data_IF_096580970908
#
_entry.id   IF_096580970908
#
_cell.length_a   1.000
_cell.length_b   1.000
_cell.length_c   1.000
_cell.angle_alpha   90.00
_cell.angle_beta   90.00
_cell.angle_gamma   90.00
#
_symmetry.space_group_name_H-M   'P 1'
#
loop_
_entity.id
_entity.type
_entity.pdbx_description
1 polymer ?
#
# COMPACT_ATOMS: atom_id res chain seq x y z
N UNK A 1 -27.22 -5.70 -13.44
CA UNK A 1 -26.43 -6.95 -13.23
C UNK A 1 -25.53 -6.76 -12.46
N UNK A 2 -24.80 -5.52 -13.08
CA UNK A 2 -23.19 -5.11 -11.65
C UNK A 2 -23.68 -4.82 -10.76
N UNK A 3 -24.56 -3.71 -10.08
CA UNK A 3 -24.53 -3.32 -8.82
C UNK A 3 -25.49 -4.63 -7.81
N UNK A 4 -25.59 -5.75 -8.58
CA UNK A 4 -26.66 -6.75 -7.34
C UNK A 4 -25.52 -7.57 -7.67
N UNK A 5 -24.06 -8.09 -8.66
CA UNK A 5 -23.06 -8.71 -8.47
C UNK A 5 -21.68 -8.26 -7.24
N UNK A 6 -21.34 -6.46 -7.02
CA UNK A 6 -21.11 -6.79 -6.20
C UNK A 6 -21.58 -6.57 -4.73
N UNK A 7 -22.79 -6.28 -4.81
CA UNK A 7 -23.64 -6.62 -3.12
C UNK A 7 -23.41 -7.69 -2.93
N UNK A 8 -24.16 -8.77 -3.74
CA UNK A 8 -23.39 -9.85 -3.14
C UNK A 8 -22.48 -10.56 -2.61
N UNK A 9 -21.03 -10.21 -3.91
CA UNK A 9 -19.60 -10.05 -3.57
C UNK A 9 -19.15 -9.76 -2.17
N UNK A 10 -20.02 -8.00 -1.88
CA UNK A 10 -19.56 -7.50 -0.28
C UNK A 10 -19.48 -8.13 0.52
N UNK A 11 -21.31 -8.30 0.35
CA UNK A 11 -22.16 -9.52 1.52
C UNK A 11 -20.94 -10.75 1.67
N UNK A 12 -20.92 -11.00 0.68
CA UNK A 12 -19.87 -12.79 1.05
C UNK A 12 -18.16 -12.71 1.38
N UNK A 13 -17.78 -11.71 1.01
CA UNK A 13 -16.30 -11.26 1.96
C UNK A 13 -16.35 -10.62 3.19
N UNK A 14 -17.61 -9.74 3.50
CA UNK A 14 -18.22 -9.65 4.97
C UNK A 14 -18.72 -10.34 6.08
N UNK A 15 -19.27 -11.54 5.39
CA UNK A 15 -19.91 -12.48 6.21
C UNK A 15 -19.25 -13.47 6.27
N UNK A 16 -19.07 -14.26 4.73
CA UNK A 16 -17.81 -15.56 4.51
C UNK A 16 -16.75 -15.29 4.26
N UNK A 17 -15.55 -14.63 4.82
CA UNK A 17 -14.07 -14.12 4.30
C UNK A 17 -13.47 -15.24 4.16
N UNK A 18 -12.97 -15.99 5.19
CA UNK A 18 -12.56 -17.74 4.82
C UNK A 18 -12.74 -18.23 3.85
N UNK A 19 -13.95 -18.22 3.70
CA UNK A 19 -14.90 -19.01 2.18
C UNK A 19 -13.91 -18.40 0.80
N UNK A 20 -14.21 -17.02 1.14
CA UNK A 20 -13.69 -16.05 -0.13
C UNK A 20 -12.21 -16.28 -0.39
N UNK A 21 -11.80 -15.87 0.62
CA UNK A 21 -10.07 -15.75 0.64
C UNK A 21 -9.69 -16.91 0.01
N UNK A 22 -10.33 -18.39 0.54
CA UNK A 22 -9.79 -19.59 0.43
C UNK A 22 -10.38 -20.09 -1.11
N UNK A 23 -11.27 -20.06 -1.34
CA UNK A 23 -11.75 -19.50 -2.88
C UNK A 23 -10.65 -18.93 -4.20
N UNK A 24 -10.36 -17.74 -3.83
CA UNK A 24 -9.47 -16.85 -4.06
C UNK A 24 -8.19 -17.73 -3.78
N UNK A 25 -7.60 -17.90 -3.47
CA UNK A 25 -6.26 -18.61 -2.92
C UNK A 25 -5.57 -19.93 -3.83
N UNK A 26 -7.45 -20.69 -3.90
CA UNK A 26 -7.19 -21.98 -5.03
C UNK A 26 -7.10 -21.46 -6.59
N UNK A 27 -7.58 -20.62 -7.05
CA UNK A 27 -7.68 -19.78 -7.90
C UNK A 27 -6.14 -19.04 -8.67
N UNK A 28 -5.88 -18.61 -7.65
CA UNK A 28 -4.11 -17.80 -7.97
C UNK A 28 -3.47 -18.97 -7.90
N UNK A 29 -3.40 -19.72 -6.49
CA UNK A 29 -2.30 -21.66 -6.70
C UNK A 29 -2.51 -22.48 -6.53
N UNK A 30 -3.69 -22.54 -7.07
CA UNK A 30 -3.77 -24.23 -7.63
C UNK A 30 -4.62 -25.28 -6.56
N UNK A 31 -4.17 -24.71 -5.41
CA UNK A 31 -4.01 -25.47 -4.12
C UNK A 31 -4.75 -24.54 -3.00
N UNK A 32 -5.28 -26.02 -2.08
CA UNK A 32 -5.87 -25.17 -0.91
C UNK A 32 -5.03 -24.24 0.22
N UNK A 33 -5.63 -23.53 0.47
CA UNK A 33 -4.95 -22.77 2.20
C UNK A 33 -4.65 -23.67 3.21
N UNK A 34 -3.79 -23.94 3.94
CA UNK A 34 -3.90 -24.73 5.00
C UNK A 34 -3.76 -23.33 6.09
N UNK A 35 -5.30 -23.32 6.39
CA UNK A 35 -5.61 -23.09 7.48
C UNK A 35 -5.60 -23.18 9.09
N UNK A 36 -4.57 -24.50 9.31
CA UNK A 36 -4.44 -24.99 10.68
C UNK A 36 -3.27 -24.79 10.89
N UNK A 37 -2.14 -24.22 9.69
CA UNK A 37 -0.66 -24.61 9.45
C UNK A 37 -0.18 -23.56 8.63
N UNK A 38 -0.47 -22.32 8.91
CA UNK A 38 -0.08 -20.95 7.78
C UNK A 38 1.58 -20.81 7.86
N UNK A 39 2.67 -20.78 6.73
CA UNK A 39 3.64 -21.12 6.99
C UNK A 39 4.57 -19.18 6.93
N UNK A 40 4.31 -19.61 5.29
CA UNK A 40 4.38 -18.46 4.92
C UNK A 40 3.91 -16.78 4.92
N UNK A 41 4.56 -15.75 4.33
CA UNK A 41 3.51 -14.82 4.77
C UNK A 41 2.40 -14.84 4.10
N UNK A 42 2.40 -14.96 2.95
CA UNK A 42 1.61 -14.90 1.99
C UNK A 42 0.06 -15.53 3.06
N UNK A 43 0.43 -17.02 3.36
CA UNK A 43 -0.40 -17.84 3.54
C UNK A 43 -1.43 -17.34 5.31
N UNK A 44 -0.14 -16.32 6.12
CA UNK A 44 0.16 -15.45 7.25
C UNK A 44 -1.49 -14.61 7.19
N UNK A 45 -1.06 -13.82 6.36
CA UNK A 45 -1.95 -12.09 5.98
C UNK A 45 -2.89 -12.92 5.82
N UNK A 46 -3.17 -14.43 4.56
CA UNK A 46 -4.44 -14.66 4.27
C UNK A 46 -5.53 -15.01 5.95
N UNK A 47 -4.47 -16.02 6.69
CA UNK A 47 -5.54 -16.61 7.84
C UNK A 47 -5.94 -14.78 8.72
N UNK A 48 -4.68 -13.98 9.11
CA UNK A 48 -5.40 -12.66 9.79
C UNK A 48 -6.54 -11.91 9.08
N UNK A 49 -6.30 -11.55 7.79
CA UNK A 49 -7.67 -11.19 6.95
C UNK A 49 -8.88 -12.25 7.02
N UNK A 50 -8.80 -13.58 7.20
CA UNK A 50 -10.13 -14.59 7.48
C UNK A 50 -10.27 -14.52 8.74
N UNK A 51 -9.56 -14.27 10.23
CA UNK A 51 -9.87 -14.66 11.59
C UNK A 51 -9.65 -13.50 12.61
N UNK A 52 -8.91 -12.16 12.11
CA UNK A 52 -8.15 -11.51 13.16
C UNK A 52 -9.25 -10.44 12.81
N UNK A 53 -9.74 -9.61 14.02
CA UNK A 53 -10.59 -8.25 13.72
C UNK A 53 -10.08 -7.13 12.67
N UNK A 54 -10.17 -6.91 11.43
CA UNK A 54 -9.27 -5.86 10.51
C UNK A 54 -10.36 -4.77 10.72
N UNK A 55 -10.75 -4.29 12.09
CA UNK A 55 -11.45 -2.37 12.17
C UNK A 55 -10.41 -2.01 11.77
N UNK A 56 -9.36 -1.93 12.87
CA UNK A 56 -8.29 -1.05 12.56
C UNK A 56 -7.41 -1.16 11.39
N UNK A 57 -7.56 -1.90 11.08
CA UNK A 57 -7.04 -2.16 9.43
C UNK A 57 -7.78 -0.88 8.59
N UNK A 58 -8.60 -1.18 8.36
CA UNK A 58 -9.99 -0.09 7.73
C UNK A 58 -9.65 1.04 7.81
N UNK A 59 -9.52 1.74 8.92
CA UNK A 59 -9.01 2.78 9.63
C UNK A 59 -7.51 3.16 8.75
N UNK A 60 -6.80 2.42 9.29
CA UNK A 60 -5.75 2.77 9.17
C UNK A 60 -5.15 2.49 7.44
N UNK A 61 -6.00 1.57 7.29
CA UNK A 61 -5.67 1.79 5.45
C UNK A 61 -6.18 3.19 4.46
N UNK A 62 -7.53 3.97 4.97
CA UNK A 62 -7.83 4.89 4.46
C UNK A 62 -6.51 6.04 4.87
N UNK A 63 -6.11 6.51 3.54
CA UNK A 63 -5.07 7.34 3.13
C UNK A 63 -5.88 9.00 4.21
N UNK A 64 -6.74 9.22 4.37
CA UNK A 64 -7.57 10.30 5.22
C UNK A 64 -7.57 10.19 6.69
N UNK A 65 -8.64 8.88 7.49
CA UNK A 65 -7.98 8.25 8.41
C UNK A 65 -6.83 8.42 9.20
N UNK A 66 -5.91 7.97 8.42
CA UNK A 66 -4.61 7.29 8.78
C UNK A 66 -3.44 8.31 9.41
N UNK A 67 -4.00 9.53 9.05
CA UNK A 67 -3.34 10.77 8.68
C UNK A 67 -3.31 11.37 10.80
N UNK A 68 -4.51 10.82 11.32
CA UNK A 68 -4.26 11.06 12.73
C UNK A 68 -3.80 10.29 13.66
N UNK A 69 -3.69 9.00 13.07
CA UNK A 69 -2.57 8.49 13.84
C UNK A 69 -1.38 8.41 13.69
N UNK A 70 -0.98 8.72 12.32
CA UNK A 70 0.44 9.08 12.24
C UNK A 70 0.68 10.43 13.78
N UNK A 71 0.20 11.65 13.05
CA UNK A 71 -0.25 12.46 14.19
C UNK A 71 0.00 12.14 15.73
N UNK A 72 -0.66 11.45 15.91
CA UNK A 72 -1.29 10.60 17.37
C UNK A 72 0.12 9.88 17.95
N UNK A 73 1.03 9.29 16.74
CA UNK A 73 2.06 8.68 17.06
C UNK A 73 3.66 9.82 17.13
N UNK A 74 3.49 11.03 16.70
CA UNK A 74 4.60 12.36 16.83
C UNK A 74 4.92 12.25 15.38
N UNK A 75 4.68 11.53 14.87
CA UNK A 75 4.95 11.71 12.84
C UNK A 75 4.25 12.76 12.31
N UNK A 76 3.70 13.62 12.74
CA UNK A 76 3.11 14.62 11.94
C UNK A 76 3.65 15.35 10.77
N UNK A 77 5.09 15.33 10.88
CA UNK A 77 6.29 16.08 10.21
C UNK A 77 5.79 15.68 8.76
N UNK A 78 5.83 14.17 9.08
CA UNK A 78 5.95 13.51 7.22
C UNK A 78 4.85 13.28 6.84
N UNK A 79 3.74 14.08 7.42
CA UNK A 79 2.80 14.05 6.48
C UNK A 79 2.89 14.99 4.96
N UNK A 80 1.72 14.37 4.14
CA UNK A 80 1.98 15.72 2.93
C UNK A 80 0.81 17.06 3.55
N UNK A 81 1.00 17.84 2.72
CA UNK A 81 0.00 19.12 3.00
C UNK A 81 -1.48 18.75 2.67
N UNK A 82 -2.47 18.30 2.93
CA UNK A 82 -3.73 18.02 2.53
C UNK A 82 -4.74 19.57 2.07
N UNK A 83 -4.82 19.48 1.35
CA UNK A 83 -5.60 20.51 0.53
C UNK A 83 -7.28 20.88 1.02
N UNK A 84 -7.60 19.06 0.73
CA UNK A 84 -9.10 19.17 0.76
C UNK A 84 -9.70 17.61 0.98
N UNK A 85 -10.94 17.25 1.14
CA UNK A 85 -11.37 15.90 1.00
C UNK A 85 -12.77 16.38 0.89
N UNK A 86 -13.21 15.20 -0.10
CA UNK A 86 -14.76 15.40 -0.79
C UNK A 86 -15.74 14.32 -1.27
N UNK A 87 -16.73 14.41 -0.41
CA UNK A 87 -17.43 12.80 -0.84
C UNK A 87 -17.80 12.46 -2.08
N UNK A 88 -17.83 13.72 -3.09
CA UNK A 88 -18.91 13.81 -4.23
C UNK A 88 -17.36 14.45 -5.49
N UNK A 89 -17.38 14.25 -6.68
CA UNK A 89 -16.48 14.77 -7.43
C UNK A 89 -17.23 15.88 -7.73
N UNK A 90 -18.06 16.62 -7.97
CA UNK A 90 -18.43 17.84 -7.84
C UNK A 90 -17.91 18.82 -6.53
N UNK A 91 -18.02 18.27 -5.83
CA UNK A 91 -17.84 19.11 -4.63
C UNK A 91 -16.58 19.44 -4.99
N UNK A 92 -15.25 18.94 -5.75
CA UNK A 92 -13.97 19.52 -5.98
C UNK A 92 -13.74 21.04 -6.06
N UNK A 93 -13.03 21.99 -5.00
CA UNK A 93 -13.46 23.49 -5.28
C UNK A 93 -11.77 23.50 -5.98
N UNK A 94 -11.57 23.49 -7.41
CA UNK A 94 -10.54 23.29 -8.38
C UNK A 94 -9.75 24.73 -8.21
N UNK A 95 -10.63 25.95 -7.60
CA UNK A 95 -10.22 27.00 -7.66
C UNK A 95 -8.73 27.13 -6.18
N UNK A 96 -9.50 26.94 -5.12
CA UNK A 96 -8.67 27.02 -4.02
C UNK A 96 -7.41 26.10 -4.23
N UNK A 97 -7.63 24.38 -5.04
CA UNK A 97 -6.30 24.17 -4.93
C UNK A 97 -5.14 25.04 -5.32
N UNK A 98 -4.13 24.47 -4.86
CA UNK A 98 -2.60 24.86 -5.17
C UNK A 98 -2.55 24.77 -6.75
N UNK A 99 -1.36 25.31 -7.14
CA UNK A 99 -0.89 25.40 -8.80
C UNK A 99 -0.39 23.92 -8.64
N UNK A 100 0.17 23.20 -8.10
CA UNK A 100 0.37 21.83 -7.95
C UNK A 100 0.33 21.27 -7.56
N UNK A 101 -1.00 19.69 -7.04
CA UNK A 101 -1.67 19.06 -6.06
C UNK A 101 -1.44 17.55 -7.30
N UNK A 102 -1.82 16.59 -5.97
CA UNK A 102 -2.31 15.40 -6.21
C UNK A 102 -3.49 14.95 -5.74
N UNK A 103 -4.47 14.20 -6.85
CA UNK A 103 -5.71 13.94 -6.31
C UNK A 103 -5.46 12.46 -6.81
N UNK A 104 -6.64 12.41 -5.32
CA UNK A 104 -6.40 10.80 -5.74
C UNK A 104 -7.78 10.15 -4.66
N UNK A 105 -8.34 9.02 -4.55
CA UNK A 105 -9.17 8.64 -4.02
C UNK A 105 -8.56 7.50 -2.70
N UNK A 106 -9.43 7.65 -1.23
CA UNK A 106 -8.79 7.33 0.08
C UNK A 106 -8.46 5.83 -0.06
N UNK A 107 -9.21 5.18 -0.44
CA UNK A 107 -9.17 3.49 -0.77
C UNK A 107 -8.69 3.31 -1.91
N UNK A 108 -8.36 3.57 -3.06
CA UNK A 108 -7.49 2.48 -4.24
C UNK A 108 -5.56 3.29 -3.82
N UNK A 109 -5.23 2.52 -5.23
CA UNK A 109 -3.96 2.91 -5.71
C UNK A 109 -4.07 3.32 -7.14
N UNK A 110 -5.25 3.45 -7.95
CA UNK A 110 -4.97 3.75 -9.51
C UNK A 110 -5.71 5.27 -9.70
N UNK A 111 -6.87 5.95 -9.08
CA UNK A 111 -7.19 7.25 -9.06
C UNK A 111 -6.68 8.37 -8.99
N UNK A 112 -4.72 7.75 -9.49
CA UNK A 112 -3.83 9.06 -9.49
C UNK A 112 -4.24 10.25 -10.48
N UNK A 113 -4.76 11.53 -10.19
CA UNK A 113 -4.62 12.49 -10.97
C UNK A 113 -3.35 13.40 -10.60
N UNK A 114 -2.38 14.22 -11.24
CA UNK A 114 -1.57 14.72 -11.19
C UNK A 114 -2.16 16.36 -11.90
N UNK A 115 -2.65 17.35 -10.76
CA UNK A 115 -3.12 18.76 -11.10
C UNK A 115 -2.01 19.64 -11.23
N UNK A 116 -1.52 20.05 -12.68
CA UNK A 116 -0.52 21.29 -12.90
C UNK A 116 -1.44 22.03 -13.18
N UNK A 117 -1.46 23.70 -12.99
CA UNK A 117 -2.52 24.37 -13.53
C UNK A 117 -2.05 24.88 -14.64
N UNK A 118 -0.28 24.89 -14.64
CA UNK A 118 0.43 25.73 -15.58
C UNK A 118 0.16 25.09 -16.87
N UNK A 119 -0.56 24.07 -16.93
CA UNK A 119 -0.59 23.52 -18.61
C UNK A 119 -2.09 23.22 -18.61
N UNK A 120 -2.44 23.83 -17.90
CA UNK A 120 -4.42 23.17 -18.50
C UNK A 120 -4.40 22.42 -17.71
N UNK A 121 -6.06 22.03 -17.45
CA UNK A 121 -6.83 20.69 -17.48
C UNK A 121 -8.21 20.98 -17.57
N UNK A 122 -8.68 20.16 -17.46
CA UNK A 122 -10.49 19.72 -17.76
C UNK A 122 -10.63 19.38 -16.94
N UNK A 123 -11.54 20.37 -16.02
CA UNK A 123 -12.11 19.93 -14.69
C UNK A 123 -13.33 19.21 -14.61
N UNK A 124 -13.84 19.09 -16.01
CA UNK A 124 -15.27 17.94 -16.11
C UNK A 124 -14.36 16.62 -16.39
N UNK A 125 -13.55 16.59 -17.14
CA UNK A 125 -12.81 15.05 -17.48
C UNK A 125 -12.28 14.34 -15.78
N UNK A 126 -11.93 15.23 -15.00
CA UNK A 126 -11.82 14.92 -13.68
C UNK A 126 -12.37 14.60 -13.16
N UNK A 127 -13.71 15.53 -13.00
CA UNK A 127 -14.93 15.14 -12.14
C UNK A 127 -15.36 13.45 -12.42
N UNK A 128 -15.40 13.29 -13.95
CA UNK A 128 -16.12 12.02 -14.78
C UNK A 128 -14.44 11.13 -14.44
N UNK A 129 -13.79 11.38 -13.90
CA UNK A 129 -12.84 10.16 -13.88
C UNK A 129 -12.67 10.06 -12.62
N UNK A 130 -12.99 10.74 -11.60
CA UNK A 130 -13.68 10.60 -9.70
C UNK A 130 -14.86 9.83 -9.90
N UNK A 131 -15.61 10.55 -10.72
CA UNK A 131 -17.06 9.60 -10.48
C UNK A 131 -17.23 8.14 -10.82
N UNK A 132 -16.41 7.62 -11.59
CA UNK A 132 -15.97 6.14 -11.68
C UNK A 132 -15.08 5.99 -10.48
N UNK A 133 -14.02 6.30 -10.05
CA UNK A 133 -13.63 5.59 -8.65
C UNK A 133 -14.20 6.03 -7.62
N UNK A 134 -15.15 6.56 -6.80
CA UNK A 134 -16.06 6.64 -6.56
C UNK A 134 -17.08 5.20 -5.72
N UNK A 135 -16.07 4.17 -6.41
CA UNK A 135 -16.91 2.99 -6.19
C UNK A 135 -16.52 2.20 -4.88
N UNK A 136 -17.14 1.50 -3.89
CA UNK A 136 -16.68 0.93 -2.94
C UNK A 136 -15.30 -0.14 -3.06
N UNK A 137 -14.19 0.18 -2.63
CA UNK A 137 -12.87 -0.98 -3.06
C UNK A 137 -13.70 -2.40 -3.62
N UNK A 138 -12.88 -3.53 -4.38
CA UNK A 138 -13.40 -4.45 -4.04
C UNK A 138 -14.36 -5.32 -5.39
N UNK A 139 -14.27 -4.47 -6.10
CA UNK A 139 -14.70 -5.38 -7.15
C UNK A 139 -13.77 -6.57 -7.59
N UNK A 140 -13.76 -7.70 -6.75
CA UNK A 140 -13.02 -9.46 -7.16
C UNK A 140 -12.21 -8.92 -6.53
N UNK A 141 -11.76 -7.98 -5.29
CA UNK A 141 -10.91 -8.04 -4.02
C UNK A 141 -11.49 -8.99 -3.00
N UNK A 142 -10.90 -9.89 -2.42
CA UNK A 142 -11.51 -10.56 -1.01
C UNK A 142 -10.43 -10.00 0.42
N UNK A 143 -10.51 -8.68 0.52
CA UNK A 143 -9.66 -7.50 1.35
C UNK A 143 -10.96 -6.99 2.51
N UNK A 144 -11.09 -7.59 3.62
CA UNK A 144 -12.00 -7.54 4.46
C UNK A 144 -12.12 -6.09 5.13
N UNK A 145 -11.27 -5.46 4.62
CA UNK A 145 -11.11 -3.94 5.64
C UNK A 145 -11.04 -2.57 4.41
N UNK A 146 -10.73 -3.36 3.21
CA UNK A 146 -10.88 -2.52 2.20
C UNK A 146 -12.41 -1.98 1.60
N UNK A 147 -13.36 -3.23 1.94
CA UNK A 147 -14.71 -2.91 1.78
C UNK A 147 -15.37 -2.05 2.54
N UNK A 148 -14.89 -2.05 3.85
CA UNK A 148 -15.34 -0.91 4.81
C UNK A 148 -14.97 0.73 4.42
N UNK A 149 -14.10 0.96 3.63
CA UNK A 149 -13.71 1.83 3.54
C UNK A 149 -15.02 2.89 2.83
N UNK A 150 -15.10 4.44 2.92
CA UNK A 150 -15.93 4.92 2.69
C UNK A 150 -15.06 5.54 1.68
N UNK A 151 -15.79 5.48 0.37
CA UNK A 151 -14.93 6.07 -0.62
C UNK A 151 -15.11 7.76 -0.61
N UNK A 152 -13.68 8.60 -0.78
CA UNK A 152 -13.83 10.12 -0.86
C UNK A 152 -12.34 10.43 -1.64
N UNK A 153 -12.08 11.24 -1.92
CA UNK A 153 -11.51 12.11 -3.11
C UNK A 153 -10.48 12.85 -1.96
N UNK A 154 -9.37 13.18 -2.31
CA UNK A 154 -8.51 14.11 -1.46
C UNK A 154 -7.87 14.52 -2.27
N UNK A 155 -6.97 15.98 -2.47
CA UNK A 155 -5.93 16.62 -2.66
C UNK A 155 -4.88 16.71 -1.48
N UNK A 156 -3.73 16.51 -1.83
CA UNK A 156 -2.76 16.61 -1.11
C UNK A 156 -1.08 17.19 -1.77
N UNK A 157 -0.40 17.47 -0.91
CA UNK A 157 0.85 17.87 -1.59
C UNK A 157 1.61 17.19 -3.12
N UNK A 158 1.92 17.49 -3.59
CA UNK A 158 2.41 16.38 -4.67
C UNK A 158 4.30 16.34 -4.18
N UNK A 159 4.96 15.13 -3.76
CA UNK A 159 5.83 14.94 -3.17
C UNK A 159 7.14 15.51 -4.43
N UNK A 160 7.56 16.43 -3.99
CA UNK A 160 8.72 16.28 -5.11
C UNK A 160 9.49 15.17 -5.62
N UNK A 161 9.73 15.21 -6.66
CA UNK A 161 10.81 13.53 -7.01
C UNK A 161 12.15 14.40 -6.98
N UNK A 162 13.53 13.71 -6.33
CA UNK A 162 14.33 13.65 -6.15
C UNK A 162 15.53 13.39 -7.35
N UNK A 163 16.31 14.09 -7.80
CA UNK A 163 17.23 14.11 -9.21
C UNK A 163 18.41 13.32 -8.85
N UNK A 164 18.54 13.45 -7.28
CA UNK A 164 20.13 12.78 -6.84
C UNK A 164 19.87 11.59 -7.18
N UNK A 165 18.56 10.83 -7.40
CA UNK A 165 18.29 9.14 -7.07
C UNK A 165 18.13 8.79 -8.42
N UNK A 166 18.98 7.78 -8.87
CA UNK A 166 19.07 7.11 -10.30
C UNK A 166 17.65 6.06 -10.68
N UNK A 167 16.19 7.06 -10.47
CA UNK A 167 14.81 6.69 -10.89
C UNK A 167 14.34 7.48 -12.27
N UNK A 168 13.26 6.85 -12.55
CA UNK A 168 12.08 7.61 -13.34
C UNK A 168 11.03 8.09 -12.32
N UNK A 169 10.98 7.56 -11.44
CA UNK A 169 9.61 7.72 -10.67
C UNK A 169 10.38 8.24 -8.90
N UNK A 170 9.13 8.49 -8.08
CA UNK A 170 9.57 8.35 -6.82
C UNK A 170 10.12 7.49 -6.18
N UNK A 171 11.59 7.34 -5.06
CA UNK A 171 11.40 6.07 -5.16
C UNK A 171 10.37 5.71 -4.04
N UNK A 172 9.59 4.76 -3.97
CA UNK A 172 8.85 4.21 -2.77
C UNK A 172 9.16 2.73 -1.73
N UNK A 173 10.06 3.77 -0.71
CA UNK A 173 10.68 2.42 0.85
C UNK A 173 9.61 1.90 1.12
N UNK A 174 9.50 0.24 0.75
CA UNK A 174 8.55 -0.18 1.74
C UNK A 174 8.72 -1.37 2.71
N UNK A 175 8.88 -0.82 4.21
CA UNK A 175 9.35 -1.67 5.01
C UNK A 175 8.57 -2.68 5.61
N UNK A 176 8.79 -3.83 5.42
CA UNK A 176 8.24 -5.07 6.30
C UNK A 176 8.18 -4.96 7.88
N UNK A 177 7.08 -4.70 8.41
CA UNK A 177 7.23 -4.45 9.69
C UNK A 177 6.51 -5.71 10.32
N UNK A 178 6.77 -6.62 11.66
CA UNK A 178 6.58 -7.56 12.65
C UNK A 178 6.11 -7.25 14.08
N UNK A 179 5.11 -6.68 14.89
CA UNK A 179 5.09 -5.94 15.37
C UNK A 179 6.08 -5.38 16.27
N UNK A 180 6.72 -4.24 15.64
CA UNK A 180 7.73 -3.47 16.17
C UNK A 180 9.03 -3.84 15.50
N UNK A 181 9.13 -5.14 14.99
CA UNK A 181 10.42 -5.26 14.07
C UNK A 181 10.33 -4.72 12.86
N UNK A 182 11.46 -4.14 12.37
CA UNK A 182 11.91 -3.56 10.99
C UNK A 182 12.56 -4.91 10.26
N UNK A 183 11.65 -5.96 9.40
CA UNK A 183 12.84 -6.65 9.18
C UNK A 183 13.64 -6.76 7.72
N UNK A 184 12.99 -6.01 6.80
CA UNK A 184 13.43 -5.42 5.66
C UNK A 184 13.11 -4.14 4.84
N UNK A 185 13.36 -3.63 3.77
CA UNK A 185 12.84 -2.73 2.82
C UNK A 185 12.96 -2.96 1.51
N UNK A 186 11.77 -2.96 0.70
CA UNK A 186 11.39 -3.18 -0.63
C UNK A 186 11.81 -2.19 -0.95
N UNK A 187 12.79 -1.49 -2.01
CA UNK A 187 13.35 0.63 -2.34
C UNK A 187 12.06 -0.51 -3.96
N UNK A 188 10.91 0.27 -4.21
CA UNK A 188 10.42 0.43 -5.41
C UNK A 188 10.38 1.42 -6.18
N UNK A 189 11.19 1.82 -7.51
CA UNK A 189 11.34 2.37 -8.32
C UNK A 189 10.98 2.37 -10.04
N UNK A 190 11.31 2.74 -10.56
CA UNK A 190 10.90 3.61 -11.72
C UNK A 190 9.80 2.76 -12.82
N UNK A 191 8.60 3.36 -11.91
CA UNK A 191 6.93 3.03 -11.93
C UNK A 191 6.97 3.70 -13.22
N UNK A 192 5.80 2.93 -14.42
CA UNK A 192 5.29 3.37 -15.11
C UNK A 192 3.41 2.72 -15.17
N UNK A 193 3.19 3.26 -14.37
CA UNK A 193 1.64 2.41 -14.64
C UNK A 193 1.64 1.53 -12.92
N UNK A 194 1.03 0.42 -13.23
CA UNK A 194 1.24 -0.30 -12.43
C UNK A 194 2.60 -1.32 -12.25
N UNK A 195 3.19 -1.02 -13.17
CA UNK A 195 4.39 -1.59 -13.34
C UNK A 195 5.54 -0.82 -12.47
N UNK A 196 6.70 -1.83 -12.12
CA UNK A 196 7.86 -1.13 -11.26
C UNK A 196 8.91 -2.47 -10.74
N UNK A 197 10.34 -1.91 -10.65
CA UNK A 197 11.12 -2.51 -10.13
C UNK A 197 11.13 -2.85 -8.56
N UNK A 198 11.05 -3.65 -7.62
CA UNK A 198 10.96 -3.93 -6.87
C UNK A 198 12.29 -4.54 -6.14
N UNK A 199 13.03 -4.25 -5.57
CA UNK A 199 14.45 -4.93 -5.18
C UNK A 199 14.09 -4.81 -3.27
N UNK A 200 14.71 -6.20 -2.99
CA UNK A 200 15.22 -6.50 -1.56
C UNK A 200 16.39 -6.43 -0.42
N UNK A 201 16.14 -5.09 0.42
CA UNK A 201 17.17 -5.09 0.98
C UNK A 201 17.31 -5.35 2.67
N UNK A 202 18.30 -5.72 2.96
CA UNK A 202 18.47 -5.76 4.84
C UNK A 202 18.85 -4.55 5.04
N UNK A 203 18.77 -4.35 5.93
CA UNK A 203 18.84 -3.14 7.01
C UNK A 203 20.44 -2.89 7.81
N UNK A 204 20.70 -3.69 7.90
CA UNK A 204 21.80 -3.84 9.12
C UNK A 204 22.79 -5.10 8.96
N UNK A 205 23.76 -4.56 7.39
CA UNK A 205 23.87 -3.56 6.93
C UNK A 205 22.76 -3.48 5.90
N UNK A 206 22.56 -2.18 5.09
CA UNK A 206 22.03 -1.62 4.08
C UNK A 206 22.67 -2.75 2.92
N UNK A 207 22.29 -3.61 2.22
CA UNK A 207 22.51 -4.95 1.03
C UNK A 207 21.50 -5.12 0.77
N UNK A 208 22.24 -5.56 -0.57
CA UNK A 208 20.73 -5.83 -1.54
C UNK A 208 20.48 -7.65 -1.08
N UNK A 209 19.31 -8.03 -1.34
CA UNK A 209 19.20 -9.63 -1.20
C UNK A 209 18.34 -10.17 -2.30
N UNK A 210 19.00 -10.09 -3.29
CA UNK A 210 18.06 -10.65 -4.47
C UNK A 210 17.82 -12.38 -4.50
N UNK A 211 18.04 -12.66 -3.64
CA UNK A 211 18.29 -14.02 -3.07
C UNK A 211 16.78 -14.53 -2.72
N UNK A 212 16.00 -13.77 -2.02
CA UNK A 212 14.38 -13.32 -1.36
C UNK A 212 13.38 -13.76 -2.47
N UNK A 213 14.34 -12.75 -3.77
CA UNK A 213 13.45 -13.06 -5.10
C UNK A 213 13.27 -13.95 -5.74
N UNK A 214 12.21 -14.45 -6.69
CA UNK A 214 12.34 -15.45 -7.69
C UNK A 214 12.55 -15.67 -8.60
N UNK A 215 13.35 -16.76 -9.11
CA UNK A 215 14.06 -16.77 -10.51
C UNK A 215 13.88 -15.76 -11.69
N UNK A 216 12.28 -16.68 -11.89
CA UNK A 216 11.53 -15.58 -12.84
C UNK A 216 11.67 -14.29 -12.53
N UNK A 217 11.12 -13.59 -11.52
CA UNK A 217 11.03 -11.98 -10.97
C UNK A 217 12.16 -11.57 -11.05
N UNK A 218 13.89 -12.10 -10.85
CA UNK A 218 14.85 -11.77 -11.18
C UNK A 218 14.89 -11.43 -12.72
N UNK A 219 14.95 -12.43 -13.56
CA UNK A 219 15.20 -12.53 -14.89
C UNK A 219 14.58 -11.38 -15.91
N UNK A 220 13.32 -11.13 -15.09
CA UNK A 220 11.92 -10.06 -15.88
C UNK A 220 12.59 -8.81 -15.70
N UNK A 221 13.27 -8.34 -14.50
CA UNK A 221 13.70 -7.18 -14.22
C UNK A 221 15.23 -6.63 -14.38
N UNK A 222 15.25 -5.42 -15.11
CA UNK A 222 16.74 -4.67 -14.64
C UNK A 222 16.91 -4.06 -13.44
N UNK A 223 17.73 -4.70 -12.76
CA UNK A 223 18.10 -4.35 -11.36
C UNK A 223 19.11 -2.78 -11.28
N UNK A 224 18.95 -2.04 -10.36
CA UNK A 224 19.78 -1.15 -9.93
C UNK A 224 20.33 -1.29 -8.45
N UNK A 225 21.48 -1.09 -8.28
CA UNK A 225 22.13 -1.15 -6.71
C UNK A 225 21.41 0.29 -6.21
N UNK A 226 20.34 0.35 -5.49
CA UNK A 226 19.75 1.55 -4.82
C UNK A 226 20.48 1.86 -3.83
N UNK A 227 20.82 3.06 -3.36
CA UNK A 227 21.67 3.54 -2.44
C UNK A 227 20.71 2.93 -0.98
N UNK A 228 21.07 3.44 0.05
CA UNK A 228 20.29 3.63 1.33
C UNK A 228 19.64 4.69 0.83
N UNK A 229 18.45 5.35 1.58
CA UNK A 229 17.57 6.69 1.91
C UNK A 229 18.66 7.25 2.90
N UNK A 230 19.03 9.03 2.67
CA UNK A 230 19.90 9.57 3.50
C UNK A 230 19.38 9.81 5.70
N UNK A 231 17.87 8.85 5.38
CA UNK A 231 17.26 9.02 6.37
C UNK A 231 16.73 8.18 7.19
N UNK A 232 17.73 6.56 6.53
CA UNK A 232 17.00 5.01 6.99
C UNK A 232 16.75 5.27 7.92
N UNK A 233 17.62 5.43 9.18
CA UNK A 233 17.67 5.15 10.74
C UNK A 233 16.05 6.14 11.39
N UNK A 234 16.35 7.44 10.92
CA UNK A 234 14.35 7.94 11.45
C UNK A 234 13.52 7.42 10.79
N UNK A 235 13.36 6.62 8.85
CA UNK A 235 12.35 6.26 8.69
C UNK A 235 12.22 4.57 9.19
N UNK A 236 13.54 3.54 9.95
CA UNK A 236 13.13 2.93 10.52
C UNK A 236 12.78 2.78 12.11
N UNK A 237 13.06 4.07 12.95
CA UNK A 237 12.46 4.43 14.08
C UNK A 237 10.71 4.80 13.47
N UNK A 238 10.34 5.44 12.27
CA UNK A 238 8.64 5.23 12.16
C UNK A 238 8.41 4.26 12.29
N UNK A 239 8.67 3.56 11.50
CA UNK A 239 8.58 1.96 11.26
C UNK A 239 8.36 1.22 12.19
N UNK A 240 9.36 1.37 13.30
CA UNK A 240 9.21 0.77 14.66
C UNK A 240 7.74 0.67 15.01
N UNK A 241 7.82 2.43 15.59
CA UNK A 241 6.91 3.18 16.29
C UNK A 241 5.23 2.62 15.35
N UNK A 242 4.96 2.61 14.42
CA UNK A 242 3.70 3.11 13.73
C UNK A 242 3.24 1.24 13.71
N UNK A 243 4.14 0.18 13.54
CA UNK A 243 4.04 -0.91 13.50
C UNK A 243 3.79 -2.23 14.85
N UNK A 244 4.19 -1.32 15.80
CA UNK A 244 3.62 -2.06 17.32
C UNK A 244 2.49 -1.95 17.47
N UNK A 245 1.97 -3.62 17.85
CA UNK A 245 0.95 -4.15 17.71
C UNK A 245 0.11 -4.69 16.41
N UNK A 246 0.89 -4.60 15.60
CA UNK A 246 0.26 -5.34 14.49
C UNK A 246 1.06 -6.58 14.22
N UNK A 247 0.71 -7.61 13.91
CA UNK A 247 1.72 -8.84 13.65
C UNK A 247 2.23 -9.00 12.21
N UNK A 248 1.40 -8.43 11.35
CA UNK A 248 2.43 -8.18 10.23
C UNK A 248 2.00 -6.58 9.60
N UNK A 249 2.79 -5.82 8.97
CA UNK A 249 2.25 -4.41 8.69
C UNK A 249 3.56 -3.77 7.68
N UNK A 250 2.86 -3.35 6.23
CA UNK A 250 3.91 -3.26 5.19
C UNK A 250 3.72 -1.18 5.64
N UNK A 251 5.27 -0.68 5.76
CA UNK A 251 4.95 0.83 6.00
C UNK A 251 5.84 1.64 4.70
N UNK A 252 5.20 1.86 3.97
CA UNK A 252 5.50 3.01 2.90
C UNK A 252 5.63 4.13 3.16
N UNK A 253 7.06 4.76 2.88
CA UNK A 253 7.95 5.95 2.90
C UNK A 253 8.25 6.39 2.11
N UNK A 254 8.57 7.67 1.64
CA UNK A 254 9.50 8.02 0.89
C UNK A 254 10.62 9.13 1.75
N UNK A 255 11.74 9.67 0.61
CA UNK A 255 12.64 10.10 1.48
C UNK A 255 13.31 10.66 0.41
N UNK A 256 12.83 12.40 -0.03
CA UNK A 256 13.45 13.32 -0.94
C UNK A 256 13.79 14.26 -0.40
N UNK A 257 14.70 14.76 -1.23
CA UNK A 257 15.65 16.61 -0.67
C UNK A 257 15.88 16.88 0.73
N UNK A 258 16.07 15.56 1.47
CA UNK A 258 16.00 15.53 2.97
C UNK A 258 14.69 15.45 3.85
N UNK A 259 13.76 15.29 3.26
CA UNK A 259 12.50 15.08 3.69
C UNK A 259 11.81 13.48 3.30
N UNK A 260 11.35 12.98 5.06
CA UNK A 260 10.98 11.87 4.89
C UNK A 260 9.38 12.01 4.66
N UNK A 261 8.32 11.21 3.81
CA UNK A 261 6.94 11.31 3.65
C UNK A 261 6.50 10.21 3.96
N UNK A 262 5.41 10.25 4.51
CA UNK A 262 4.55 9.06 4.72
C UNK A 262 3.59 8.88 3.46
N UNK A 263 3.54 7.75 3.07
CA UNK A 263 2.94 7.03 1.98
C UNK A 263 1.83 6.54 2.57
N UNK A 264 1.36 5.28 3.37
CA UNK A 264 0.50 4.05 3.45
C UNK A 264 1.11 3.21 4.11
N UNK A 265 0.36 2.72 5.20
CA UNK A 265 -0.12 1.44 5.49
C UNK A 265 -0.60 0.54 5.10
N UNK A 266 0.09 -0.83 4.82
CA UNK A 266 -0.74 -1.85 3.95
C UNK A 266 -0.74 -2.77 4.73
N UNK A 267 -1.83 -4.13 5.10
CA UNK A 267 -2.28 -4.37 6.12
C UNK A 267 -1.91 -6.12 5.38
N UNK A 268 -2.17 -5.67 4.13
CA UNK A 268 -2.40 -7.01 3.31
C UNK A 268 -1.87 -6.60 1.24
N UNK A 269 -0.41 -6.65 1.50
CA UNK A 269 0.62 -6.40 0.20
C UNK A 269 -0.36 -7.29 -0.94
N UNK A 270 -0.27 -6.46 -2.18
CA UNK A 270 -0.76 -7.57 -3.41
C UNK A 270 -1.91 -8.50 -2.78
N UNK A 271 -3.18 -8.22 -1.87
CA UNK A 271 -4.06 -9.35 -1.22
C UNK A 271 -3.27 -10.22 -0.55
N UNK A 272 -1.89 -10.82 -0.21
CA UNK A 272 -1.72 -11.72 0.58
C UNK A 272 -1.38 -12.86 -0.19
N UNK A 273 -0.77 -12.06 -1.78
CA UNK A 273 -0.44 -12.95 -2.78
C UNK A 273 0.85 -12.47 -3.97
N UNK A 274 1.71 -12.27 -2.61
CA UNK A 274 3.39 -11.90 -3.32
C UNK A 274 3.72 -12.72 -4.12
N UNK A 275 3.93 -13.05 -5.59
CA UNK A 275 4.69 -14.18 -6.41
C UNK A 275 6.49 -13.72 -6.97
N UNK A 276 6.73 -12.58 -6.27
CA UNK A 276 7.84 -11.94 -6.39
C UNK A 276 8.94 -12.70 -5.27
N UNK A 277 8.66 -13.05 -4.34
CA UNK A 277 9.29 -13.74 -2.82
C UNK A 277 9.60 -15.40 -3.00
N UNK A 278 10.93 -15.79 -3.45
CA UNK A 278 11.19 -17.12 -3.54
C UNK A 278 9.78 -17.92 -1.94
N UNK A 279 10.22 -19.04 -2.07
CA UNK A 279 9.18 -20.12 -1.34
C UNK A 279 9.87 -19.81 0.25
N UNK A 280 11.39 -20.12 0.22
CA UNK A 280 12.15 -19.88 1.45
C UNK A 280 11.90 -18.45 2.31
N UNK A 281 12.17 -17.60 1.04
CA UNK A 281 12.17 -15.74 1.89
C UNK A 281 10.73 -15.86 2.47
N UNK A 282 9.48 -16.36 2.02
CA UNK A 282 8.15 -16.27 2.36
C UNK A 282 7.83 -17.08 3.50
N UNK A 283 8.44 -18.08 3.75
CA UNK A 283 8.63 -19.03 4.92
C UNK A 283 8.97 -18.10 6.47
N UNK A 284 10.20 -17.44 5.58
CA UNK A 284 11.37 -16.93 6.58
C UNK A 284 10.41 -15.70 7.01
N UNK A 285 10.27 -14.88 6.42
CA UNK A 285 9.06 -13.50 6.65
C UNK A 285 7.63 -14.25 7.80
N UNK A 286 7.37 -14.70 7.36
CA UNK A 286 5.80 -16.11 7.93
C UNK A 286 6.44 -15.84 8.69
N UNK A 287 7.80 -16.53 9.72
CA UNK A 287 8.06 -17.01 10.67
C UNK A 287 8.18 -15.79 12.08
N UNK A 288 8.26 -14.59 11.55
CA UNK A 288 8.02 -13.37 12.15
C UNK A 288 6.66 -12.68 12.72
N UNK A 289 5.83 -13.37 11.83
CA UNK A 289 4.43 -13.40 11.62
C UNK A 289 3.76 -14.14 12.85
N UNK A 290 3.79 -13.59 14.09
CA UNK A 290 2.87 -14.50 15.49
C UNK A 290 1.10 -14.15 15.44
N UNK A 291 0.57 -15.17 14.73
CA UNK A 291 -0.51 -15.32 14.72
C UNK A 291 -1.42 -14.91 16.27
N UNK A 292 -2.58 -14.39 16.74
CA UNK A 292 -3.62 -14.15 17.69
C UNK A 292 -3.80 -15.66 17.84
#
# INVERSE_FOLDING_TARGET
>A
MKQLRHFVHKFLVDHFPKFMIGREWKIQFGEKLDWNNPKTLNEKIQWLMANADTTEWTRLADKILVRDFIKEKGFGDTLTELYGAWDRAEDIDFDRLPEKCVLKCNHDCESIVILDKSKGFDKQEIIEHFKRCLVPFGYGSVEPHYTRIKPRIMAEELIPMDKTVDSSSLVDYKFWCFDGFVHNCTPCYDRKGLDMVCDINLLEPWRLYREGLTKEYRESHVFKDMPAPPNLDRMMEICRVLSTGFPEVRIDLYDTNGRIYFGEMTFCASGGRMRQFSQEYQEEMGSYVKLP
#
